data_IF_870007698902
#
_entry.id   IF_870007698902
#
_cell.length_a   1.000
_cell.length_b   1.000
_cell.length_c   1.000
_cell.angle_alpha   90.00
_cell.angle_beta   90.00
_cell.angle_gamma   90.00
#
_symmetry.space_group_name_H-M   'P 1'
#
loop_
_entity.id
_entity.type
_entity.pdbx_description
1 polymer ?
#
# COMPACT_ATOMS: atom_id res chain seq x y z
N UNK A 1 4.57 -38.95 0.06
CA UNK A 1 4.45 -37.77 0.54
C UNK A 1 3.73 -36.75 0.63
N UNK A 2 2.59 -37.25 1.33
CA UNK A 2 1.58 -36.06 1.69
C UNK A 2 2.41 -34.60 2.22
N UNK A 3 2.54 -33.73 1.55
CA UNK A 3 3.23 -32.28 2.20
C UNK A 3 1.68 -32.07 2.48
N UNK A 4 1.47 -31.78 3.88
CA UNK A 4 0.43 -31.18 4.24
C UNK A 4 0.41 -29.47 3.78
N UNK A 5 -0.14 -28.55 3.35
CA UNK A 5 0.07 -27.17 3.38
C UNK A 5 0.07 -26.59 4.71
N UNK A 6 1.26 -26.87 5.34
CA UNK A 6 1.45 -25.77 6.34
C UNK A 6 1.35 -24.40 5.54
N UNK A 7 0.13 -23.49 6.25
CA UNK A 7 -0.18 -22.34 5.85
C UNK A 7 1.48 -21.22 6.98
N UNK A 8 2.55 -21.45 5.70
CA UNK A 8 3.03 -20.74 6.64
C UNK A 8 3.21 -19.15 5.48
N UNK A 9 2.99 -18.49 6.33
CA UNK A 9 3.01 -16.69 6.13
C UNK A 9 4.27 -15.96 6.41
N UNK A 10 5.23 -17.13 6.40
CA UNK A 10 7.04 -16.13 6.02
C UNK A 10 7.34 -15.69 5.07
N UNK A 11 8.03 -14.46 5.03
CA UNK A 11 8.56 -13.92 4.17
C UNK A 11 10.13 -14.03 3.44
N UNK A 12 10.30 -14.52 4.96
CA UNK A 12 11.91 -15.28 5.10
C UNK A 12 12.91 -15.28 3.71
N UNK A 13 13.64 -14.49 3.56
CA UNK A 13 14.12 -14.29 1.85
C UNK A 13 13.83 -13.59 0.85
N UNK A 14 12.55 -13.24 1.16
CA UNK A 14 11.85 -11.97 0.38
C UNK A 14 12.48 -10.58 0.80
N UNK A 15 12.58 -10.08 -0.36
CA UNK A 15 13.18 -8.34 -0.59
C UNK A 15 11.64 -7.61 -0.85
N UNK A 16 11.30 -6.86 -0.32
CA UNK A 16 10.13 -6.09 0.04
C UNK A 16 10.76 -4.72 -0.02
N UNK A 17 9.84 -3.87 -0.65
CA UNK A 17 9.96 -2.42 -0.78
C UNK A 17 8.41 -1.79 -0.66
N UNK A 18 8.80 -0.78 0.19
CA UNK A 18 7.20 -0.05 0.70
C UNK A 18 7.28 1.44 0.85
N UNK A 19 6.66 2.15 -0.29
CA UNK A 19 6.39 3.47 -0.68
C UNK A 19 5.77 4.06 1.00
N UNK A 20 5.95 5.04 1.25
CA UNK A 20 5.18 5.82 2.62
C UNK A 20 5.58 4.65 3.60
N UNK A 21 6.24 3.95 4.00
CA UNK A 21 7.09 2.50 4.89
C UNK A 21 7.23 3.74 6.11
N UNK A 22 7.72 5.04 5.95
CA UNK A 22 7.86 5.69 7.39
C UNK A 22 6.81 6.26 8.09
N UNK A 23 5.74 5.90 7.76
CA UNK A 23 4.13 6.28 8.69
C UNK A 23 3.16 5.41 8.82
N UNK A 24 2.42 5.78 9.54
CA UNK A 24 0.85 5.35 9.29
C UNK A 24 0.87 3.71 9.03
N UNK A 25 -0.06 3.35 7.78
CA UNK A 25 -0.27 1.87 7.50
C UNK A 25 0.69 1.57 6.68
N UNK A 26 1.73 2.00 6.14
CA UNK A 26 3.02 1.54 5.85
C UNK A 26 3.95 1.42 6.43
N UNK A 27 4.00 1.97 7.44
CA UNK A 27 4.94 1.57 8.68
C UNK A 27 4.76 0.36 9.84
N UNK A 28 3.43 0.17 9.58
CA UNK A 28 2.90 -1.06 10.12
C UNK A 28 3.23 -2.14 9.29
N UNK A 29 3.20 -2.24 7.85
CA UNK A 29 3.13 -3.12 6.78
C UNK A 29 5.10 -3.24 7.32
N UNK A 30 5.74 -2.35 7.24
CA UNK A 30 7.48 -2.44 7.44
C UNK A 30 7.78 -3.37 8.47
N UNK A 31 7.18 -3.02 9.86
CA UNK A 31 7.06 -3.76 10.72
C UNK A 31 6.52 -5.04 10.70
N UNK A 32 5.63 -5.45 10.32
CA UNK A 32 4.94 -6.78 10.08
C UNK A 32 5.78 -7.92 9.10
N UNK A 33 6.52 -7.01 8.02
CA UNK A 33 7.05 -7.80 7.07
C UNK A 33 8.26 -8.27 7.72
N UNK A 34 8.98 -7.51 8.59
CA UNK A 34 10.56 -7.76 9.11
C UNK A 34 10.42 -9.07 10.27
N UNK A 35 8.95 -8.63 10.45
CA UNK A 35 8.68 -9.75 11.59
C UNK A 35 8.24 -11.08 11.31
N UNK A 36 7.84 -11.34 9.69
CA UNK A 36 8.08 -12.59 9.03
C UNK A 36 9.44 -12.89 8.66
N UNK A 37 10.22 -11.88 8.63
CA UNK A 37 11.56 -12.30 7.96
C UNK A 37 12.01 -11.87 6.78
N UNK A 38 10.86 -10.97 6.10
CA UNK A 38 11.53 -10.21 5.02
C UNK A 38 12.87 -9.00 4.93
N UNK A 39 13.41 -9.04 3.97
CA UNK A 39 14.98 -7.84 4.20
C UNK A 39 13.35 -6.58 3.40
N UNK A 40 13.25 -5.57 4.24
CA UNK A 40 12.63 -4.13 4.19
C UNK A 40 13.49 -3.55 3.47
N UNK A 41 12.72 -2.61 2.82
CA UNK A 41 13.49 -0.90 2.40
C UNK A 41 12.34 -0.08 2.07
N UNK A 42 12.14 1.01 2.55
CA UNK A 42 11.38 1.82 2.59
C UNK A 42 11.70 2.79 1.89
N UNK A 43 11.13 3.40 0.99
CA UNK A 43 10.94 4.66 0.78
C UNK A 43 10.03 5.37 0.70
N UNK A 44 10.77 6.74 1.42
CA UNK A 44 9.57 7.90 1.66
C UNK A 44 10.28 9.08 1.45
N UNK A 45 9.81 10.25 1.64
CA UNK A 45 10.56 11.82 1.60
C UNK A 45 10.85 11.90 2.42
N UNK A 46 10.66 11.17 3.96
CA UNK A 46 10.61 11.48 5.62
C UNK A 46 11.47 11.09 5.74
N UNK A 47 13.12 11.57 5.19
CA UNK A 47 14.23 10.15 5.53
C UNK A 47 14.34 9.91 7.39
N UNK A 48 14.61 11.24 7.79
CA UNK A 48 14.28 11.07 9.29
C UNK A 48 13.60 10.07 9.87
N UNK A 49 12.53 10.01 9.43
CA UNK A 49 11.44 9.30 9.91
C UNK A 49 11.82 7.21 9.18
N UNK A 50 12.06 7.24 8.45
CA UNK A 50 12.68 6.37 7.19
C UNK A 50 13.74 5.81 8.05
N UNK A 51 14.53 6.64 8.62
CA UNK A 51 16.02 5.78 9.15
C UNK A 51 15.66 5.53 10.40
N UNK A 52 14.50 6.23 11.21
CA UNK A 52 14.16 5.55 12.59
C UNK A 52 14.02 3.77 12.36
N UNK A 53 12.90 3.44 10.64
CA UNK A 53 12.60 2.34 11.16
C UNK A 53 14.27 1.72 10.68
N UNK A 54 14.94 1.93 10.35
CA UNK A 54 16.12 1.37 9.86
C UNK A 54 16.96 0.99 11.05
N UNK A 55 17.19 2.05 12.12
CA UNK A 55 17.78 2.17 13.40
C UNK A 55 16.74 1.27 14.56
N UNK A 56 15.75 0.38 13.76
CA UNK A 56 15.17 -0.18 14.97
C UNK A 56 14.52 -1.86 14.69
N UNK A 57 15.58 -1.85 12.89
CA UNK A 57 15.59 -3.05 12.90
C UNK A 57 15.03 -3.95 12.25
N UNK A 58 13.90 -2.40 12.21
CA UNK A 58 12.31 -2.89 11.11
C UNK A 58 12.91 -3.09 9.97
N UNK A 59 13.38 -2.29 9.11
CA UNK A 59 13.93 -1.94 7.71
C UNK A 59 15.69 -2.48 7.52
N UNK A 60 15.92 -3.03 6.50
CA UNK A 60 17.38 -3.37 6.16
C UNK A 60 18.00 -1.76 5.61
N UNK A 61 17.30 -1.16 4.84
CA UNK A 61 17.38 0.07 4.21
C UNK A 61 16.61 1.36 3.99
N UNK A 62 16.79 2.48 4.10
CA UNK A 62 15.76 3.62 3.73
C UNK A 62 16.15 3.99 2.30
N UNK A 63 15.60 4.35 1.79
CA UNK A 63 15.98 5.54 0.61
C UNK A 63 14.85 6.77 0.18
N UNK A 64 15.40 8.04 -0.24
CA UNK A 64 14.80 9.14 -0.17
C UNK A 64 14.14 8.92 -2.17
N UNK A 65 12.61 9.10 -1.79
CA UNK A 65 11.55 9.34 -2.73
C UNK A 65 10.76 9.88 -2.79
N UNK A 66 10.40 10.28 -3.62
CA UNK A 66 9.22 11.51 -3.85
C UNK A 66 8.68 10.58 -5.27
N UNK A 67 7.41 10.24 -5.13
CA UNK A 67 6.95 9.62 -5.95
C UNK A 67 6.40 10.05 -6.76
N UNK A 68 6.22 11.40 -7.03
CA UNK A 68 5.58 12.03 -8.05
C UNK A 68 6.51 12.88 -9.07
N UNK A 69 7.71 12.24 -8.77
CA UNK A 69 8.98 12.37 -9.78
C UNK A 69 9.50 10.99 -10.09
N UNK A 70 9.23 10.67 -11.59
CA UNK A 70 9.96 10.00 -12.74
C UNK A 70 11.35 9.72 -12.29
N UNK A 71 11.96 10.92 -12.11
CA UNK A 71 13.64 10.51 -11.67
C UNK A 71 13.95 10.18 -10.30
N UNK A 72 13.43 10.48 -9.69
CA UNK A 72 13.43 10.14 -7.87
C UNK A 72 12.76 8.66 -8.02
N UNK A 73 11.71 8.51 -8.27
CA UNK A 73 11.78 6.78 -8.72
C UNK A 73 12.67 5.97 -9.09
N UNK A 74 12.96 6.36 -10.56
CA UNK A 74 14.09 5.41 -11.46
C UNK A 74 15.75 5.50 -10.24
N UNK A 75 15.79 6.88 -9.59
CA UNK A 75 16.94 6.58 -8.91
C UNK A 75 17.01 5.96 -7.36
N UNK A 76 15.85 6.15 -7.32
CA UNK A 76 15.50 5.31 -5.82
C UNK A 76 15.35 3.65 -6.02
N UNK A 77 15.14 3.24 -7.29
CA UNK A 77 14.81 1.98 -7.26
C UNK A 77 16.02 1.17 -7.87
N UNK A 78 16.77 2.17 -8.67
CA UNK A 78 18.60 1.81 -9.52
C UNK A 78 19.09 1.12 -7.73
N UNK A 79 18.95 2.43 -6.73
CA UNK A 79 19.98 2.13 -5.40
C UNK A 79 19.27 0.95 -4.72
N UNK A 80 18.25 0.54 -4.75
CA UNK A 80 17.49 -0.17 -4.34
C UNK A 80 18.18 -1.77 -5.13
N UNK A 81 18.26 -2.06 -6.34
CA UNK A 81 18.82 -2.97 -7.26
C UNK A 81 20.01 -2.98 -6.71
N UNK A 82 21.14 -2.02 -6.77
CA UNK A 82 22.41 -1.69 -6.44
C UNK A 82 23.08 -2.70 -5.30
N UNK A 83 22.11 -2.55 -4.00
CA UNK A 83 22.05 -3.17 -3.14
C UNK A 83 21.66 -4.43 -2.73
N UNK A 84 20.62 -4.86 -3.14
CA UNK A 84 19.59 -6.10 -3.10
C UNK A 84 19.92 -6.73 -4.72
N UNK A 85 19.59 -7.79 -4.75
CA UNK A 85 20.10 -9.04 -6.40
C UNK A 85 18.66 -9.12 -6.40
N UNK A 86 17.49 -8.57 -5.55
CA UNK A 86 15.95 -8.63 -6.27
C UNK A 86 14.63 -8.01 -5.55
N UNK A 87 14.12 -8.09 -6.20
CA UNK A 87 12.47 -7.54 -5.73
C UNK A 87 11.48 -8.16 -5.86
N UNK A 88 10.82 -8.52 -4.06
CA UNK A 88 9.87 -9.75 -4.78
C UNK A 88 8.18 -9.03 -3.81
N UNK A 89 8.24 -8.15 -3.56
CA UNK A 89 7.33 -7.51 -2.93
C UNK A 89 7.27 -5.93 -3.33
N UNK A 90 6.75 -5.50 -3.40
CA UNK A 90 6.20 -3.75 -3.62
C UNK A 90 4.82 -3.53 -3.11
N UNK A 91 5.13 -2.76 -1.71
CA UNK A 91 3.75 -2.09 -1.72
C UNK A 91 3.49 -0.57 -1.72
N UNK A 92 2.97 -0.34 -2.79
CA UNK A 92 2.41 1.11 -3.00
C UNK A 92 1.49 1.95 -1.80
N UNK A 93 2.25 2.05 -0.80
CA UNK A 93 1.31 3.05 0.61
C UNK A 93 1.29 4.19 0.61
N UNK A 94 1.89 5.36 -0.13
CA UNK A 94 2.30 6.51 -0.14
C UNK A 94 1.39 6.97 -0.63
N UNK A 95 0.43 8.35 -0.09
CA UNK A 95 -1.05 8.38 -0.54
C UNK A 95 -1.46 9.76 0.46
N UNK A 96 -1.88 10.91 -0.16
CA UNK A 96 -2.56 12.00 0.74
C UNK A 96 -4.30 11.85 0.36
N UNK A 97 -4.94 12.61 1.51
CA UNK A 97 -6.03 12.86 0.88
C UNK A 97 -6.15 14.45 1.34
N UNK A 98 -7.08 15.02 0.14
CA UNK A 98 -7.59 16.63 0.78
C UNK A 98 -8.75 16.48 0.63
N UNK A 99 -9.89 17.30 1.17
CA UNK A 99 -10.91 17.18 1.53
C UNK A 99 -11.32 18.66 1.29
N UNK A 100 -12.73 18.79 0.21
CA UNK A 100 -12.60 19.73 -0.09
C UNK A 100 -14.40 19.45 -0.84
N UNK A 101 -15.02 20.49 -0.97
CA UNK A 101 -16.58 20.23 -1.32
C UNK A 101 -15.90 20.48 -2.52
N UNK A 102 -16.85 19.88 -3.73
CA UNK A 102 -16.27 19.02 -5.42
C UNK A 102 -15.99 20.68 -5.84
N UNK A 103 -17.10 21.32 -5.88
CA UNK A 103 -17.38 22.75 -6.57
C UNK A 103 -16.20 23.53 -6.44
N UNK A 104 -15.51 23.39 -4.95
CA UNK A 104 -14.36 24.61 -4.05
C UNK A 104 -13.06 23.87 -4.58
N UNK A 105 -13.03 22.43 -4.93
CA UNK A 105 -11.79 21.95 -5.28
C UNK A 105 -10.67 22.37 -5.82
N UNK A 106 -9.57 22.79 -5.64
CA UNK A 106 -8.41 23.78 -6.56
C UNK A 106 -8.20 22.89 -7.43
N UNK A 107 -8.28 23.01 -8.64
CA UNK A 107 -6.78 22.23 -9.35
C UNK A 107 -5.43 22.16 -8.93
N UNK A 108 -4.92 22.43 -8.08
CA UNK A 108 -3.39 22.19 -7.42
C UNK A 108 -3.94 21.06 -6.18
N UNK A 109 -4.79 21.39 -5.47
CA UNK A 109 -5.05 19.89 -4.37
C UNK A 109 -5.87 18.27 -6.12
N UNK A 110 -6.48 18.39 -6.79
CA UNK A 110 -6.51 17.77 -7.55
C UNK A 110 -5.34 16.79 -8.24
N UNK A 111 -4.69 17.78 -9.03
CA UNK A 111 -3.41 17.66 -9.66
C UNK A 111 -2.37 16.71 -8.47
N UNK A 112 -2.10 17.40 -7.11
CA UNK A 112 -1.47 16.85 -6.33
C UNK A 112 -1.57 15.38 -5.17
N UNK A 113 -2.90 15.80 -5.54
CA UNK A 113 -3.36 14.00 -4.81
C UNK A 113 -3.74 12.65 -6.30
N UNK A 114 -4.01 13.12 -7.26
CA UNK A 114 -3.90 12.07 -8.34
C UNK A 114 -2.13 11.96 -9.01
N UNK A 115 -0.91 12.86 -8.80
CA UNK A 115 0.00 12.49 -8.76
C UNK A 115 0.70 11.85 -7.48
N UNK A 116 -0.04 12.06 -6.27
CA UNK A 116 0.72 11.09 -5.28
C UNK A 116 -0.13 9.54 -5.36
N UNK A 117 -1.26 9.79 -5.50
CA UNK A 117 -1.86 8.36 -5.36
C UNK A 117 -1.94 7.45 -6.30
N UNK A 118 -1.94 8.19 -7.57
CA UNK A 118 -2.78 6.89 -8.48
C UNK A 118 -1.23 7.09 -9.82
N UNK A 119 -0.76 8.57 -10.44
CA UNK A 119 0.39 8.52 -10.86
C UNK A 119 1.90 7.68 -10.49
N UNK A 120 1.92 8.15 -9.03
CA UNK A 120 3.22 7.46 -8.10
C UNK A 120 3.05 6.28 -8.32
N UNK A 121 2.09 5.36 -7.68
CA UNK A 121 1.88 4.82 -7.72
C UNK A 121 1.75 3.48 -8.91
N UNK A 122 1.66 4.36 -10.03
CA UNK A 122 2.47 3.70 -11.75
C UNK A 122 3.77 3.63 -11.83
N UNK A 123 4.64 4.95 -11.57
CA UNK A 123 5.93 5.02 -11.88
C UNK A 123 6.91 4.20 -10.80
N UNK A 124 6.36 3.59 -9.89
CA UNK A 124 7.41 2.64 -9.03
C UNK A 124 6.47 1.58 -9.19
N UNK A 125 5.47 1.06 -9.78
CA UNK A 125 5.06 -0.36 -10.16
C UNK A 125 5.35 -0.70 -11.43
N UNK A 126 5.77 0.70 -12.37
CA UNK A 126 6.87 0.11 -13.67
C UNK A 126 7.95 -0.33 -13.62
N UNK A 127 8.95 0.54 -12.85
CA UNK A 127 9.90 0.39 -12.27
C UNK A 127 10.28 -0.72 -11.93
N UNK A 128 9.57 -1.01 -10.66
CA UNK A 128 9.77 -2.50 -10.02
C UNK A 128 9.24 -3.98 -10.77
N UNK A 129 8.54 -3.57 -11.33
CA UNK A 129 7.55 -4.32 -12.39
C UNK A 129 8.58 -5.08 -13.31
N UNK A 130 9.61 -3.99 -13.85
CA UNK A 130 10.49 -4.33 -15.01
C UNK A 130 11.65 -5.49 -14.35
N UNK A 131 11.42 -5.53 -13.06
CA UNK A 131 12.57 -5.81 -12.41
C UNK A 131 11.79 -7.85 -11.93
N UNK A 132 10.43 -7.50 -11.47
CA UNK A 132 9.95 -8.67 -11.35
C UNK A 132 9.16 -9.51 -12.30
N UNK A 133 9.20 -8.82 -13.40
CA UNK A 133 9.12 -9.89 -14.77
C UNK A 133 10.28 -10.34 -15.27
N UNK A 134 11.49 -9.82 -15.29
CA UNK A 134 12.71 -10.34 -15.45
C UNK A 134 12.80 -11.65 -14.03
N UNK A 135 12.51 -11.39 -13.44
CA UNK A 135 13.17 -12.33 -12.33
C UNK A 135 11.23 -13.54 -12.41
N UNK A 136 10.57 -13.18 -12.78
CA UNK A 136 9.89 -14.41 -13.05
C UNK A 136 8.80 -14.67 -12.12
N UNK A 137 8.91 -13.55 -11.06
CA UNK A 137 8.27 -13.67 -9.85
C UNK A 137 8.22 -12.61 -9.31
N UNK A 138 6.88 -12.01 -8.23
CA UNK A 138 6.88 -11.34 -7.82
C UNK A 138 5.05 -10.67 -7.16
N UNK A 139 5.16 -9.97 -6.44
CA UNK A 139 3.84 -9.64 -6.11
C UNK A 139 3.70 -7.99 -5.58
N UNK A 140 2.74 -7.22 -6.39
CA UNK A 140 2.19 -5.88 -6.08
C UNK A 140 1.39 -5.70 -5.33
N UNK A 141 1.21 -4.78 -3.87
CA UNK A 141 -0.20 -4.67 -3.44
C UNK A 141 0.04 -2.78 -3.44
N UNK A 142 -1.47 -2.53 -3.27
CA UNK A 142 -1.50 -1.29 -3.50
C UNK A 142 -2.98 -1.01 -2.42
N UNK A 143 -2.45 -0.05 -1.71
CA UNK A 143 -3.21 0.49 -1.06
C UNK A 143 -4.11 1.79 -1.28
N UNK A 144 -5.59 1.16 -1.60
CA UNK A 144 -6.70 1.53 -1.79
C UNK A 144 -7.42 2.24 -0.94
N UNK A 145 -8.59 2.16 -1.03
CA UNK A 145 -9.53 2.42 0.20
C UNK A 145 -11.02 2.10 -0.68
N UNK A 146 -11.98 1.70 0.77
CA UNK A 146 -13.20 1.81 0.46
C UNK A 146 -13.78 3.34 -0.14
N UNK A 147 -12.91 3.96 -0.36
CA UNK A 147 -13.44 5.64 -1.14
C UNK A 147 -13.33 4.82 -2.81
N UNK A 148 -12.33 3.68 -2.80
CA UNK A 148 -12.70 3.22 -4.23
C UNK A 148 -13.97 2.40 -4.82
N UNK A 149 -15.00 1.87 -3.97
CA UNK A 149 -16.02 1.70 -3.99
C UNK A 149 -17.31 2.40 -3.75
N UNK A 150 -16.99 3.16 -2.64
CA UNK A 150 -18.28 4.03 -2.61
C UNK A 150 -17.97 5.67 -2.60
N UNK A 151 -18.83 6.09 -2.66
CA UNK A 151 -18.77 7.95 -2.40
C UNK A 151 -18.10 8.51 -0.85
N UNK A 152 -17.82 9.38 -0.66
CA UNK A 152 -17.51 9.68 0.07
C UNK A 152 -17.58 11.26 0.14
N UNK A 153 -18.03 12.19 0.25
CA UNK A 153 -18.45 13.66 0.93
C UNK A 153 -16.84 14.12 1.08
N UNK A 154 -17.04 15.44 0.18
CA UNK A 154 -15.77 16.09 0.29
C UNK A 154 -14.24 15.24 -0.32
N UNK A 155 -14.15 14.03 -1.08
CA UNK A 155 -13.38 13.29 -1.41
C UNK A 155 -13.26 13.50 -2.82
N UNK A 156 -13.30 14.25 -3.44
CA UNK A 156 -13.66 13.95 -5.22
C UNK A 156 -12.27 13.46 -5.58
N UNK A 157 -11.22 14.24 -5.30
CA UNK A 157 -9.70 13.98 -6.11
C UNK A 157 -9.55 12.37 -5.19
N UNK A 158 -9.77 12.58 -4.22
CA UNK A 158 -9.37 10.97 -3.51
C UNK A 158 -9.89 10.13 -4.05
N UNK A 159 -11.14 9.87 -3.84
CA UNK A 159 -11.97 8.53 -4.49
C UNK A 159 -11.84 8.81 -6.25
N UNK A 160 -11.61 9.34 -7.07
CA UNK A 160 -11.12 9.21 -8.05
C UNK A 160 -9.90 8.65 -8.14
N UNK A 161 -8.81 9.17 -7.62
CA UNK A 161 -7.39 8.23 -7.45
C UNK A 161 -7.40 6.88 -6.80
N UNK A 162 -8.14 6.65 -5.80
CA UNK A 162 -8.35 5.20 -5.78
C UNK A 162 -8.96 4.04 -6.63
N UNK A 163 -10.05 4.89 -7.12
CA UNK A 163 -10.99 4.12 -8.05
C UNK A 163 -10.25 3.77 -9.20
N UNK A 164 -8.72 4.81 -9.47
CA UNK A 164 -7.87 4.74 -10.56
C UNK A 164 -7.33 3.65 -10.28
N UNK A 165 -6.72 3.37 -9.18
CA UNK A 165 -5.81 2.59 -8.45
C UNK A 165 -5.89 1.00 -8.50
N UNK A 166 -7.31 1.27 -8.35
CA UNK A 166 -8.02 -0.50 -8.60
C UNK A 166 -7.84 -1.10 -9.83
N UNK A 167 -8.15 0.05 -10.80
CA UNK A 167 -8.26 0.18 -12.32
C UNK A 167 -6.65 -0.72 -12.63
N UNK A 168 -5.82 0.62 -12.58
CA UNK A 168 -4.73 0.30 -13.06
C UNK A 168 -4.01 -1.14 -12.36
N UNK A 169 -4.45 -1.49 -10.88
CA UNK A 169 -3.82 -2.44 -10.19
C UNK A 169 -4.22 -4.46 -10.73
N UNK A 170 -5.55 -3.62 -11.54
CA UNK A 170 -6.21 -4.60 -12.09
C UNK A 170 -5.57 -5.49 -13.72
N UNK A 171 -5.25 -4.14 -14.34
CA UNK A 171 -4.43 -4.50 -15.68
C UNK A 171 -3.31 -4.96 -15.10
N UNK A 172 -2.47 -4.65 -14.39
CA UNK A 172 -1.02 -5.03 -14.20
C UNK A 172 -1.24 -6.44 -13.79
N UNK A 173 -2.49 -7.01 -13.14
CA UNK A 173 -2.58 -8.55 -12.49
C UNK A 173 -3.29 -9.30 -13.95
N UNK A 174 -3.86 -8.84 -14.44
CA UNK A 174 -4.16 -9.63 -16.15
C UNK A 174 -2.60 -9.91 -16.91
N UNK A 175 -1.78 -8.79 -16.99
CA UNK A 175 -0.77 -8.67 -18.00
C UNK A 175 0.61 -9.25 -17.54
N UNK A 176 0.89 -9.27 -16.34
CA UNK A 176 1.68 -9.86 -15.56
C UNK A 176 1.70 -11.35 -14.83
N UNK A 177 -0.02 -11.63 -14.72
CA UNK A 177 0.27 -13.31 -14.02
C UNK A 177 1.15 -14.12 -15.12
N UNK A 178 0.52 -14.52 -16.17
CA UNK A 178 1.48 -15.44 -16.75
C UNK A 178 2.99 -15.18 -16.57
N UNK A 179 3.34 -14.05 -16.42
CA UNK A 179 4.90 -14.16 -15.94
C UNK A 179 4.96 -14.26 -14.69
N UNK A 180 4.25 -14.72 -13.99
CA UNK A 180 4.51 -15.12 -12.90
C UNK A 180 4.58 -13.89 -11.36
N UNK A 181 4.11 -12.54 -11.96
CA UNK A 181 3.52 -11.67 -11.19
C UNK A 181 2.32 -11.62 -10.46
N UNK A 182 2.16 -11.29 -9.19
CA UNK A 182 0.24 -11.11 -9.41
C UNK A 182 0.37 -9.66 -8.49
N UNK A 183 -0.74 -9.05 -8.82
CA UNK A 183 -1.22 -7.31 -8.32
C UNK A 183 -2.72 -7.55 -7.64
N UNK A 184 -2.69 -6.89 -6.64
CA UNK A 184 -3.75 -6.87 -5.81
C UNK A 184 -3.53 -5.52 -4.89
N UNK A 185 -5.39 -5.21 -4.60
CA UNK A 185 -5.33 -3.88 -4.14
C UNK A 185 -5.99 -4.23 -2.14
N UNK A 186 -5.81 -3.75 -1.45
CA UNK A 186 -6.06 -3.94 -0.05
C UNK A 186 -7.33 -2.71 0.01
N UNK A 187 -8.01 -2.12 0.58
CA UNK A 187 -9.11 -1.54 0.59
C UNK A 187 -9.68 -0.88 2.01
N UNK A 188 -9.13 -0.32 2.82
CA UNK A 188 -9.69 -0.52 4.20
C UNK A 188 -10.63 0.93 4.24
N UNK A 189 -11.14 1.08 5.70
CA UNK A 189 -11.99 2.20 5.91
C UNK A 189 -10.83 3.09 6.61
N UNK A 190 -11.69 3.41 7.89
CA UNK A 190 -10.61 4.35 8.93
C UNK A 190 -9.44 3.46 9.27
N UNK A 191 -8.79 3.82 9.52
CA UNK A 191 -7.42 3.35 9.95
C UNK A 191 -6.62 4.02 11.07
N UNK A 192 -6.88 3.70 12.54
CA UNK A 192 -5.90 4.53 13.36
C UNK A 192 -4.79 4.70 13.58
N UNK A 193 -4.35 5.44 12.77
CA UNK A 193 -2.95 5.63 12.24
C UNK A 193 -2.86 6.88 13.79
N UNK A 194 -1.46 7.81 13.91
CA UNK A 194 -1.74 8.32 14.32
C UNK A 194 -2.43 10.34 14.02
N UNK A 195 -2.15 10.45 13.10
CA UNK A 195 -2.79 11.34 12.04
C UNK A 195 -4.44 10.99 12.05
N UNK A 196 -4.58 9.86 11.82
CA UNK A 196 -6.29 9.39 11.76
C UNK A 196 -7.01 9.83 13.67
N UNK A 197 -5.89 9.88 14.44
CA UNK A 197 -6.57 9.57 16.21
C UNK A 197 -6.87 11.30 16.09
N UNK A 198 -5.97 11.82 15.75
CA UNK A 198 -6.68 13.43 15.91
C UNK A 198 -7.68 14.32 15.11
N UNK A 199 -8.19 13.51 14.22
CA UNK A 199 -9.01 13.49 13.74
C UNK A 199 -10.66 12.93 14.03
N UNK A 200 -10.42 11.62 14.35
CA UNK A 200 -11.64 10.95 14.53
C UNK A 200 -11.75 10.56 16.06
N UNK A 201 -10.93 11.07 17.07
CA UNK A 201 -11.47 11.20 18.39
C UNK A 201 -11.90 12.22 18.81
N UNK A 202 -13.57 12.18 18.36
CA UNK A 202 -14.05 12.89 18.00
C UNK A 202 -15.88 12.64 17.94
N UNK A 203 -16.68 13.45 18.43
CA UNK A 203 -18.22 12.70 17.97
C UNK A 203 -18.36 12.26 16.92
N UNK A 204 -18.21 13.61 15.51
CA UNK A 204 -18.09 13.01 14.17
C UNK A 204 -17.59 11.44 14.22
N UNK A 205 -16.48 11.08 14.86
CA UNK A 205 -15.52 9.67 14.58
C UNK A 205 -16.70 8.81 15.08
N UNK A 206 -17.48 8.89 16.12
CA UNK A 206 -18.93 8.17 16.75
C UNK A 206 -19.59 7.87 16.13
N UNK A 207 -20.30 8.87 15.11
CA UNK A 207 -21.31 8.71 14.46
C UNK A 207 -21.09 7.78 13.42
N UNK A 208 -19.61 7.97 12.97
CA UNK A 208 -19.20 6.71 11.71
C UNK A 208 -18.68 5.65 12.31
N UNK A 209 -18.10 5.72 13.18
CA UNK A 209 -18.34 4.27 14.10
C UNK A 209 -19.42 3.26 14.04
N UNK A 210 -20.41 4.23 13.80
CA UNK A 210 -21.70 3.47 14.52
C UNK A 210 -22.52 2.88 13.69
N UNK A 211 -21.68 4.10 11.93
CA UNK A 211 -22.30 3.34 10.54
C UNK A 211 -21.50 1.65 10.29
N UNK A 212 -20.49 1.41 10.86
CA UNK A 212 -19.97 0.45 10.77
C UNK A 212 -19.99 -1.05 10.89
N UNK A 213 -20.95 -2.22 10.47
CA UNK A 213 -21.21 -3.06 11.22
C UNK A 213 -20.21 -3.40 12.51
N UNK A 214 -18.52 -3.80 11.96
CA UNK A 214 -18.08 -4.35 13.29
C UNK A 214 -18.08 -3.12 14.44
N UNK A 215 -18.80 -1.81 14.82
CA UNK A 215 -18.75 -0.84 15.62
C UNK A 215 -17.41 -0.22 15.52
N UNK A 216 -16.42 0.07 15.25
CA UNK A 216 -15.44 -0.01 14.98
C UNK A 216 -14.21 0.79 13.89
N UNK A 217 -13.16 1.11 14.31
CA UNK A 217 -12.24 1.69 13.44
C UNK A 217 -11.47 0.53 12.90
N UNK A 218 -10.30 0.23 12.16
CA UNK A 218 -9.44 -0.84 11.66
C UNK A 218 -8.37 -0.25 12.74
N UNK A 219 -7.01 -1.39 13.07
CA UNK A 219 -5.76 -0.52 13.81
C UNK A 219 -4.93 -1.22 12.22
N UNK A 220 -3.80 -0.45 12.35
CA UNK A 220 -3.08 -0.59 11.38
C UNK A 220 -2.09 -1.71 11.45
N UNK A 221 -2.11 -2.45 12.18
CA UNK A 221 -1.61 -3.97 12.09
C UNK A 221 -2.40 -4.82 11.80
N UNK A 222 -4.03 -4.62 11.41
CA UNK A 222 -5.21 -5.38 10.91
C UNK A 222 -4.87 -5.33 9.18
N UNK A 223 -4.67 -3.88 8.66
CA UNK A 223 -4.25 -3.70 7.51
C UNK A 223 -2.58 -4.63 7.38
N UNK A 224 -1.81 -4.63 7.99
CA UNK A 224 -0.53 -4.84 7.79
C UNK A 224 -0.92 -6.60 7.89
N UNK A 225 -1.74 -7.28 8.79
CA UNK A 225 -1.76 -8.57 8.47
C UNK A 225 -2.42 -9.16 7.20
N UNK A 226 -3.47 -8.41 6.81
CA UNK A 226 -3.87 -8.64 5.17
C UNK A 226 -2.47 -8.75 3.91
N UNK A 227 -1.50 -7.61 4.13
CA UNK A 227 -0.54 -6.93 3.72
C UNK A 227 0.40 -8.31 3.78
N UNK A 228 0.45 -9.05 4.73
CA UNK A 228 1.80 -9.96 5.04
C UNK A 228 0.51 -11.33 3.92
N UNK A 229 -0.27 -11.90 4.53
CA UNK A 229 -1.69 -13.04 3.50
C UNK A 229 -1.10 -12.61 2.07
N UNK A 230 -1.27 -11.63 1.45
CA UNK A 230 -1.09 -10.99 0.26
C UNK A 230 0.20 -11.80 -0.43
N UNK A 231 1.40 -11.21 0.31
CA UNK A 231 2.71 -11.10 -0.53
C UNK A 231 3.43 -12.71 0.30
N UNK A 232 2.51 -13.60 1.16
CA UNK A 232 2.26 -15.11 1.35
C UNK A 232 2.15 -15.87 -0.05
N UNK A 233 3.05 -17.08 -0.16
CA UNK A 233 2.85 -18.18 -0.91
C UNK A 233 1.26 -18.87 -0.90
N UNK A 234 0.58 -18.20 0.53
CA UNK A 234 -0.72 -18.79 0.55
C UNK A 234 -1.64 -18.10 -0.38
N UNK A 235 -1.12 -16.57 -0.43
CA UNK A 235 -1.90 -15.91 -1.85
C UNK A 235 -1.79 -15.89 -3.02
N UNK A 236 -1.07 -16.42 -3.73
CA UNK A 236 -0.06 -16.88 -5.09
C UNK A 236 -1.16 -17.29 -6.20
N UNK A 237 -2.48 -18.16 -5.93
CA UNK A 237 -3.85 -17.84 -6.66
C UNK A 237 -4.93 -16.51 -6.75
N UNK A 238 -4.67 -15.41 -5.89
CA UNK A 238 -5.33 -14.47 -5.52
C UNK A 238 -4.70 -12.93 -6.48
N UNK A 239 -5.50 -12.58 -7.63
CA UNK A 239 -4.97 -12.05 -8.52
C UNK A 239 -5.56 -10.69 -9.22
N UNK A 240 -5.77 -9.59 -8.91
CA UNK A 240 -6.55 -8.58 -9.25
C UNK A 240 -7.68 -8.45 -8.32
N UNK A 241 -7.70 -8.71 -7.27
CA UNK A 241 -8.98 -8.88 -6.27
C UNK A 241 -8.34 -7.21 -5.52
N UNK A 242 -10.12 -6.72 -5.02
CA UNK A 242 -9.69 -5.47 -4.40
C UNK A 242 -10.22 -6.06 -3.25
N UNK A 243 -9.43 -6.33 -1.89
CA UNK A 243 -9.98 -6.70 -0.80
C UNK A 243 -9.75 -5.77 0.35
N UNK A 244 -11.54 -5.54 0.58
CA UNK A 244 -12.08 -4.81 1.71
C UNK A 244 -11.87 -4.98 2.86
N UNK A 245 -11.21 -3.96 3.46
CA UNK A 245 -11.02 -4.42 4.65
C UNK A 245 -11.50 -2.90 6.16
N UNK A 246 -12.88 -3.16 5.95
CA UNK A 246 -14.09 -2.09 5.95
C UNK A 246 -15.11 -2.04 7.20
N UNK A 247 -14.97 -3.56 8.04
CA UNK A 247 -16.42 -3.61 9.02
C UNK A 247 -17.18 -3.69 8.31
N UNK A 248 -17.17 -3.81 7.01
CA UNK A 248 -18.64 -4.55 6.11
C UNK A 248 -19.05 -3.08 5.86
N UNK A 249 -18.62 -1.87 6.12
CA UNK A 249 -19.04 -0.60 5.91
C UNK A 249 -19.20 -0.66 4.29
N UNK A 250 -19.00 -0.76 3.46
CA UNK A 250 -19.60 -0.79 2.01
C UNK A 250 -20.65 -1.80 1.74
N UNK A 251 -21.16 -2.96 2.73
CA UNK A 251 -21.83 -3.66 1.88
C UNK A 251 -23.28 -3.49 2.74
N UNK A 252 -23.51 -2.14 3.70
CA UNK A 252 -24.63 -2.15 4.18
C UNK A 252 -25.53 -1.08 3.27
#
# INVERSE_FOLDING_TARGET
>A
MTVQPGYDYSLAGKVAVVTGGASGIGSAIVDAFAAKGATVVVLDRAMQAAQRKVSQGSAAAAVECDVTLEQSVANAITAVSAQFDRIDILVNSAGIAVTDAAEDLTIDSWDRTMAVNLRGAFLVSQEVGRIMLAQGSGTVISLASQAATIALPGHLAYCASKSGLVGLTKVLALEWAGRGVTANTISPTVVMTPLARELWDSPDGEALKAQIPTHRFAEPEEIAAVAVFLASDAAKMINGVDLLVDGGYTIR
#
